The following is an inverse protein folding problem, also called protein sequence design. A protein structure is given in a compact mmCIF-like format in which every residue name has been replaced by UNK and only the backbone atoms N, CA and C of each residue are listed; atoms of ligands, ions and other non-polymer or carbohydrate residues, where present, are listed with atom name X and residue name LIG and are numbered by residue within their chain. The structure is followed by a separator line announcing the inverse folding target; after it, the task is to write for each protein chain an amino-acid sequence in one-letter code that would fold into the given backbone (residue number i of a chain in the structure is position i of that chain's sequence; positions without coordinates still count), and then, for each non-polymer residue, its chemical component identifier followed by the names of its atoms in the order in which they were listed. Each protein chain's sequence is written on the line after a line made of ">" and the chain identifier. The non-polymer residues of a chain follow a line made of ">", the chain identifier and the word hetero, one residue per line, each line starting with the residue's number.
data_IF_879045066647
#
_entry.id   IF_879045066647
#
_cell.length_a   1.000
_cell.length_b   1.000
_cell.length_c   1.000
_cell.angle_alpha   90.00
_cell.angle_beta   90.00
_cell.angle_gamma   90.00
#
_symmetry.space_group_name_H-M   'P 1'
#
loop_
_entity.id
_entity.type
_entity.pdbx_description
1 polymer ?
#
# COMPACT_ATOMS: atom_id res chain seq x y z
N UNK A 1 12.12 13.83 -6.63
CA UNK A 1 11.82 14.31 -5.72
C UNK A 1 11.90 16.15 -6.04
N UNK A 2 10.08 16.57 -6.32
CA UNK A 2 10.65 18.13 -6.69
C UNK A 2 11.81 18.48 -7.56
N UNK A 3 11.84 17.50 -8.69
CA UNK A 3 12.62 17.88 -9.71
C UNK A 3 14.25 17.40 -9.19
N UNK A 4 14.55 17.12 -8.07
CA UNK A 4 15.98 16.42 -7.33
C UNK A 4 15.80 15.12 -6.98
N UNK A 5 16.90 14.77 -7.78
CA UNK A 5 17.44 13.61 -7.11
C UNK A 5 17.57 12.67 -5.66
N UNK A 6 16.29 11.90 -5.67
CA UNK A 6 16.60 11.20 -4.38
C UNK A 6 17.63 10.49 -3.61
N UNK A 7 19.02 10.82 -4.66
CA UNK A 7 20.09 10.35 -4.00
C UNK A 7 20.60 10.68 -3.16
N UNK A 8 20.24 12.40 -3.52
CA UNK A 8 21.54 13.24 -3.66
C UNK A 8 20.66 14.13 -1.72
N UNK A 9 19.35 13.65 -1.33
CA UNK A 9 18.91 14.01 0.07
C UNK A 9 19.50 13.72 1.10
N UNK A 10 20.77 14.63 1.82
CA UNK A 10 21.87 14.30 3.00
C UNK A 10 21.38 14.96 4.63
N UNK A 11 20.53 15.90 3.94
CA UNK A 11 20.06 16.34 5.55
C UNK A 11 18.86 16.12 6.26
N UNK A 12 19.15 15.91 7.34
CA UNK A 12 17.95 15.31 8.38
C UNK A 12 16.62 15.76 8.29
N UNK A 13 16.30 17.09 7.81
CA UNK A 13 15.32 17.73 7.53
C UNK A 13 14.60 17.73 6.31
N UNK A 14 15.37 17.48 5.15
CA UNK A 14 14.77 17.02 3.84
C UNK A 14 14.40 15.75 4.07
N UNK A 15 15.07 14.49 4.88
CA UNK A 15 14.84 13.23 5.08
C UNK A 15 13.20 12.93 5.12
N UNK A 16 13.62 13.91 6.69
CA UNK A 16 11.75 14.25 7.15
C UNK A 16 10.84 13.96 6.41
N UNK A 17 11.07 15.37 5.38
CA UNK A 17 10.53 16.18 4.64
C UNK A 17 9.88 15.14 3.88
N UNK A 18 11.32 14.34 3.01
CA UNK A 18 10.47 13.28 1.70
C UNK A 18 9.81 12.25 2.51
N UNK A 19 10.33 11.70 3.79
CA UNK A 19 9.46 10.40 4.20
C UNK A 19 7.99 11.30 4.91
N UNK A 20 7.47 12.27 4.69
CA UNK A 20 6.42 12.79 5.34
C UNK A 20 5.73 12.48 4.34
N UNK A 21 6.81 12.94 3.06
CA UNK A 21 5.75 13.05 1.37
C UNK A 21 5.32 12.06 0.63
N UNK A 22 6.62 10.59 0.85
CA UNK A 22 6.40 9.30 0.49
C UNK A 22 6.42 8.53 1.79
N UNK A 23 5.56 7.77 1.18
CA UNK A 23 5.21 5.93 2.39
C UNK A 23 5.35 4.95 1.26
N UNK A 24 5.80 3.79 2.08
CA UNK A 24 5.17 2.43 1.51
C UNK A 24 4.65 1.61 2.25
N UNK A 25 3.73 0.60 1.75
CA UNK A 25 3.24 -0.44 2.30
C UNK A 25 4.38 -2.03 1.50
N UNK A 26 4.52 -2.44 2.17
CA UNK A 26 6.00 -3.90 1.98
C UNK A 26 4.88 -5.07 1.89
N UNK A 27 5.10 -5.91 1.13
CA UNK A 27 4.61 -7.73 1.21
C UNK A 27 4.69 -8.12 2.53
N UNK A 28 5.43 -7.86 3.34
CA UNK A 28 5.38 -8.24 4.75
C UNK A 28 5.61 -7.22 5.84
N UNK A 29 3.86 -7.02 6.63
CA UNK A 29 3.73 -6.29 7.65
C UNK A 29 4.23 -5.60 8.35
N UNK A 30 4.76 -6.85 8.89
CA UNK A 30 5.78 -7.08 10.50
C UNK A 30 6.98 -6.45 9.97
N UNK A 31 7.88 -6.59 8.81
CA UNK A 31 9.12 -5.74 8.65
C UNK A 31 8.95 -4.17 8.59
N UNK A 32 7.61 -3.86 8.81
CA UNK A 32 7.44 -2.62 8.60
C UNK A 32 7.06 -1.54 9.83
N UNK A 33 7.35 -2.77 10.96
CA UNK A 33 7.09 -1.83 12.66
C UNK A 33 8.12 -2.64 13.10
N UNK A 34 8.34 -1.54 13.88
CA UNK A 34 9.58 -2.27 15.61
C UNK A 34 8.39 -2.65 16.21
N UNK A 35 9.06 -4.04 16.39
CA UNK A 35 8.96 -4.88 17.52
C UNK A 35 8.67 -4.67 19.06
N UNK A 36 9.82 -3.73 19.10
CA UNK A 36 9.74 -3.65 20.45
C UNK A 36 8.84 -2.17 20.67
N UNK A 37 8.28 -1.54 19.35
CA UNK A 37 7.62 -0.21 20.10
C UNK A 37 6.00 -0.90 20.01
N UNK A 38 5.03 -0.14 21.18
CA UNK A 38 3.78 -0.41 20.94
C UNK A 38 2.55 0.40 19.73
N UNK A 39 1.61 -0.32 19.82
CA UNK A 39 1.09 0.39 18.55
C UNK A 39 0.74 1.91 18.64
N UNK A 40 0.20 2.17 19.84
CA UNK A 40 -0.02 3.19 20.20
C UNK A 40 1.00 4.76 20.41
N UNK A 41 2.22 3.94 20.13
CA UNK A 41 3.52 4.72 19.96
C UNK A 41 3.90 5.13 18.64
N UNK A 42 3.43 3.84 17.97
CA UNK A 42 3.74 4.10 16.40
C UNK A 42 2.64 4.82 15.85
N UNK A 43 1.46 4.82 15.48
CA UNK A 43 0.27 5.87 15.80
C UNK A 43 0.62 7.53 15.98
N UNK A 44 0.99 7.41 17.11
CA UNK A 44 1.34 8.77 17.81
C UNK A 44 2.64 9.49 17.20
N UNK A 45 3.63 8.38 16.80
CA UNK A 45 4.60 9.02 15.72
C UNK A 45 4.34 9.37 14.34
N UNK A 46 3.18 9.12 13.98
CA UNK A 46 2.83 9.21 12.50
C UNK A 46 1.73 11.06 12.76
N UNK A 47 1.65 10.82 13.58
CA UNK A 47 0.67 12.28 14.29
C UNK A 47 1.82 13.11 14.54
N UNK A 48 2.90 12.94 15.03
CA UNK A 48 4.16 13.66 15.32
C UNK A 48 4.72 14.05 13.88
N UNK A 49 5.28 13.19 13.17
CA UNK A 49 5.87 13.56 11.98
C UNK A 49 4.97 13.97 10.51
N UNK A 50 3.30 14.05 11.10
CA UNK A 50 2.52 14.95 10.29
C UNK A 50 2.69 16.64 10.89
N UNK A 51 3.21 16.77 11.48
CA UNK A 51 3.05 18.25 12.21
C UNK A 51 2.55 18.16 13.97
N UNK A 52 1.11 17.37 14.13
CA UNK A 52 0.43 17.34 15.30
C UNK A 52 1.32 17.13 16.87
N UNK A 53 2.28 17.21 16.64
CA UNK A 53 3.20 17.32 17.69
C UNK A 53 2.26 18.06 19.52
N UNK A 54 2.16 19.23 19.09
CA UNK A 54 1.34 20.40 19.61
C UNK A 54 -0.12 20.19 19.62
N UNK A 55 -0.58 18.94 19.27
CA UNK A 55 -1.74 18.48 20.13
C UNK A 55 -1.94 18.28 20.93
N UNK A 56 -3.47 18.68 21.52
CA UNK A 56 -3.60 17.89 22.83
C UNK A 56 -3.90 16.56 22.59
N UNK A 57 -3.35 15.99 24.26
CA UNK A 57 -3.60 14.14 24.40
C UNK A 57 -4.82 13.96 23.20
N UNK A 58 -6.12 14.50 23.91
CA UNK A 58 -7.33 14.03 23.62
C UNK A 58 -7.66 14.18 22.42
N UNK A 59 -7.05 15.34 21.20
CA UNK A 59 -7.07 15.16 20.06
C UNK A 59 -6.52 13.76 19.22
N UNK A 60 -5.22 13.54 19.96
CA UNK A 60 -4.30 12.65 19.75
C UNK A 60 -4.96 11.26 19.59
N UNK A 61 -5.74 10.97 20.80
CA UNK A 61 -6.45 9.53 20.86
C UNK A 61 -7.73 9.99 19.76
N UNK A 62 -8.60 10.79 18.97
CA UNK A 62 -9.50 11.07 18.20
C UNK A 62 -8.83 10.62 17.27
N UNK A 63 -7.75 11.54 16.87
CA UNK A 63 -7.19 11.04 15.01
C UNK A 63 -6.98 9.35 15.34
N UNK A 64 -6.51 8.97 16.66
CA UNK A 64 -5.72 7.66 16.26
C UNK A 64 -7.38 6.23 16.34
N UNK A 65 -8.26 7.19 17.24
CA UNK A 65 -9.37 6.01 16.59
C UNK A 65 -9.89 6.61 15.32
N UNK A 66 -9.99 7.51 15.13
CA UNK A 66 -10.40 7.47 13.42
C UNK A 66 -10.03 7.01 12.89
N UNK A 67 -8.46 6.48 12.62
CA UNK A 67 -7.54 6.07 11.51
C UNK A 67 -8.06 4.48 12.11
N UNK A 68 -8.07 4.50 12.88
CA UNK A 68 -8.61 2.80 13.17
C UNK A 68 -9.80 2.09 12.59
N UNK A 69 -10.67 2.86 13.11
CA UNK A 69 -12.08 3.29 12.31
C UNK A 69 -12.11 2.88 10.80
N UNK A 70 -12.11 3.57 10.62
CA UNK A 70 -11.51 3.88 9.00
C UNK A 70 -10.76 2.06 8.65
N UNK A 71 -10.25 1.70 9.33
CA UNK A 71 -9.80 0.20 8.30
C UNK A 71 -10.29 -1.30 9.35
N UNK A 72 -11.48 -0.53 10.41
CA UNK A 72 -12.34 -1.60 10.79
C UNK A 72 -11.71 -2.44 12.28
N UNK A 73 -10.69 -1.28 12.81
CA UNK A 73 -9.85 -1.82 13.58
C UNK A 73 -10.46 -0.79 14.92
N UNK A 74 -10.49 -1.18 16.52
CA UNK A 74 -11.20 -0.90 17.58
C UNK A 74 -9.35 -0.33 18.27
N UNK A 75 -9.32 1.26 18.23
CA UNK A 75 -7.97 1.71 18.83
C UNK A 75 -7.80 0.88 19.85
N UNK A 76 -8.86 1.10 20.96
CA UNK A 76 -9.03 0.40 22.38
C UNK A 76 -8.33 -0.85 22.65
N UNK A 77 -8.61 -1.60 21.47
CA UNK A 77 -8.48 -3.56 21.63
C UNK A 77 -6.33 -3.03 21.27
N UNK A 78 -6.13 -2.59 20.46
CA UNK A 78 -4.89 -2.24 19.94
C UNK A 78 -4.04 -1.35 20.89
N UNK A 79 -4.17 -0.73 21.63
CA UNK A 79 -3.68 0.19 22.98
C UNK A 79 -2.94 -0.94 23.86
N UNK A 80 -1.62 -0.65 23.69
CA UNK A 80 -0.63 -1.13 24.86
C UNK A 80 0.03 -2.21 24.16
N UNK A 81 -0.52 -3.27 23.29
CA UNK A 81 -0.18 -3.85 22.29
C UNK A 81 0.81 -3.93 21.47
N UNK A 82 1.86 -4.47 21.32
CA UNK A 82 3.27 -4.86 20.12
C UNK A 82 2.43 -5.42 18.78
N UNK A 83 3.09 -5.51 17.69
CA UNK A 83 3.02 -5.83 17.00
C UNK A 83 2.62 -7.70 16.65
N UNK A 84 3.67 -8.14 17.25
CA UNK A 84 3.52 -9.40 17.31
C UNK A 84 2.09 -10.11 18.38
N UNK A 85 1.56 -9.41 18.94
CA UNK A 85 0.79 -9.62 19.43
C UNK A 85 -1.17 -9.43 18.32
N UNK A 86 -0.45 -9.21 17.25
CA UNK A 86 -1.37 -8.83 16.29
C UNK A 86 -1.42 -9.80 15.19
N UNK A 87 -2.86 -10.35 14.64
CA UNK A 87 -2.96 -11.04 13.54
C UNK A 87 -2.47 -10.30 11.96
N UNK A 88 -1.85 -11.07 11.31
CA UNK A 88 -1.46 -10.53 9.74
C UNK A 88 -2.55 -9.99 9.18
N UNK A 89 -3.68 -9.95 9.39
CA UNK A 89 -4.79 -8.98 8.49
C UNK A 89 -5.07 -7.57 9.20
N UNK A 90 -4.81 -7.77 11.02
CA UNK A 90 -4.83 -6.55 11.89
C UNK A 90 -3.07 -5.65 11.47
N UNK A 91 -2.09 -6.39 11.10
CA UNK A 91 -1.32 -5.69 10.85
C UNK A 91 -0.89 -5.05 9.66
N UNK A 92 -2.05 -5.74 8.74
CA UNK A 92 -2.08 -4.93 7.35
C UNK A 92 -3.00 -3.63 7.18
N UNK A 93 -4.09 -3.70 7.96
CA UNK A 93 -5.25 -3.02 8.15
C UNK A 93 -4.33 -2.11 9.13
N UNK A 94 -3.78 -1.91 9.98
CA UNK A 94 -2.82 -0.84 10.74
C UNK A 94 -1.56 -0.18 9.79
N UNK A 95 -1.20 -0.90 9.04
CA UNK A 95 -0.37 -0.17 7.59
C UNK A 95 -1.28 0.53 7.28
N UNK A 96 -2.50 0.62 6.83
CA UNK A 96 -3.15 1.37 5.95
C UNK A 96 -3.84 2.62 7.06
N UNK A 97 -3.69 2.25 8.39
CA UNK A 97 -3.71 3.43 9.61
C UNK A 97 -2.94 3.80 9.26
N UNK A 98 -1.96 3.58 9.32
CA UNK A 98 -0.61 4.44 9.52
C UNK A 98 -0.83 5.91 7.96
N UNK A 99 -0.69 5.20 7.04
CA UNK A 99 -0.98 6.22 5.51
C UNK A 99 -2.27 7.18 6.49
N UNK A 100 -3.28 6.79 6.12
CA UNK A 100 -4.40 7.62 6.57
C UNK A 100 -4.25 9.06 7.47
N UNK A 101 -3.27 8.38 8.96
CA UNK A 101 -2.35 9.27 9.59
C UNK A 101 -1.65 10.16 8.96
N UNK A 102 -0.95 9.55 8.22
CA UNK A 102 0.52 10.50 7.67
C UNK A 102 0.24 11.33 6.58
N UNK A 103 -1.03 10.64 5.54
CA UNK A 103 -1.71 11.49 4.50
C UNK A 103 -0.75 11.79 3.28
N UNK A 104 0.41 11.11 2.97
CA UNK A 104 1.16 11.40 2.33
C UNK A 104 0.91 11.67 0.84
N UNK A 105 1.81 12.03 -0.02
CA UNK A 105 1.55 12.62 -1.60
C UNK A 105 1.57 11.38 -2.37
N UNK A 106 2.70 10.36 -2.06
CA UNK A 106 2.97 9.13 -2.93
C UNK A 106 2.96 8.28 -1.84
N UNK A 107 2.01 6.85 -2.21
CA UNK A 107 2.37 5.42 -2.02
C UNK A 107 3.27 4.79 -2.53
N UNK A 108 3.95 3.63 -2.35
CA UNK A 108 5.00 2.93 -2.64
C UNK A 108 3.75 1.45 -1.94
N UNK A 109 2.70 0.95 -3.07
CA UNK A 109 2.38 -0.37 -2.26
C UNK A 109 3.42 -1.39 -3.55
N UNK A 110 3.80 -1.99 -2.42
CA UNK A 110 4.29 -3.08 -2.93
C UNK A 110 3.82 -4.50 -2.19
N UNK A 111 3.19 -5.41 -3.04
CA UNK A 111 2.24 -6.09 -3.01
C UNK A 111 1.12 -6.42 -1.84
N UNK A 112 0.58 -5.21 -1.41
CA UNK A 112 0.25 -5.36 -0.28
C UNK A 112 -0.99 -6.13 0.31
N UNK A 113 -1.47 -7.31 -0.45
CA UNK A 113 -2.24 -7.72 -0.37
C UNK A 113 -1.75 -9.33 -0.87
N UNK A 114 -0.26 -9.61 -0.55
CA UNK A 114 -0.15 -11.04 -1.03
C UNK A 114 -0.17 -12.23 -0.09
N UNK A 115 -0.05 -11.34 1.55
CA UNK A 115 -0.47 -12.41 2.93
C UNK A 115 -1.66 -12.24 3.18
N UNK A 116 -2.86 -11.94 2.26
CA UNK A 116 -4.56 -12.27 2.73
C UNK A 116 -5.46 -13.03 2.47
N UNK A 117 -5.83 -13.21 2.35
CA UNK A 117 -7.12 -14.35 2.54
C UNK A 117 -7.63 -13.38 1.05
N UNK A 118 -8.75 -14.25 0.22
CA UNK A 118 -9.16 -13.82 -1.23
C UNK A 118 -10.16 -12.84 -0.40
N UNK A 119 -11.14 -12.43 0.63
CA UNK A 119 -12.19 -12.27 1.19
C UNK A 119 -11.78 -10.86 1.75
N UNK A 120 -10.51 -10.78 2.68
CA UNK A 120 -10.24 -9.47 3.05
C UNK A 120 -9.17 -8.98 2.25
N UNK A 121 -8.84 -9.32 0.68
CA UNK A 121 -7.83 -8.50 -0.18
C UNK A 121 -9.07 -7.52 -0.78
N UNK A 122 -10.14 -7.74 -0.83
CA UNK A 122 -10.83 -6.74 -1.61
C UNK A 122 -11.49 -5.81 -0.57
N UNK A 123 -11.45 -6.01 0.38
CA UNK A 123 -10.98 -5.10 1.66
C UNK A 123 -10.57 -3.93 1.58
N UNK A 124 -9.03 -4.53 1.67
CA UNK A 124 -7.74 -3.83 1.67
C UNK A 124 -7.71 -2.71 0.51
N UNK A 125 -8.01 -3.45 -0.77
CA UNK A 125 -8.09 -2.50 -2.15
C UNK A 125 -9.04 -1.14 -2.05
N UNK A 126 -10.43 -1.42 -1.87
CA UNK A 126 -11.28 -0.78 -1.46
C UNK A 126 -11.06 0.42 -0.42
N UNK A 127 -10.38 -0.02 0.68
CA UNK A 127 -9.79 1.00 1.66
C UNK A 127 -8.28 1.75 1.06
N UNK A 128 -7.90 1.98 0.19
CA UNK A 128 -6.57 1.95 -0.28
C UNK A 128 -7.03 2.98 -1.11
N UNK A 129 -8.01 2.35 -2.05
CA UNK A 129 -8.78 3.45 -2.87
C UNK A 129 -9.70 4.47 -2.52
N UNK A 130 -10.67 4.12 -1.98
CA UNK A 130 -10.87 5.18 -0.87
C UNK A 130 -10.53 6.50 -0.30
N UNK A 131 -9.15 5.87 0.41
CA UNK A 131 -7.99 7.17 1.24
C UNK A 131 -7.41 7.89 -0.21
N UNK A 132 -6.74 7.04 -1.51
CA UNK A 132 -6.57 7.85 -2.51
C UNK A 132 -7.27 9.01 -2.89
N UNK A 133 -9.02 8.66 -3.28
CA UNK A 133 -10.02 9.54 -3.34
C UNK A 133 -9.84 10.74 -2.77
N UNK A 134 -10.03 10.34 -0.89
CA UNK A 134 -9.95 11.19 -0.08
C UNK A 134 -8.86 12.02 0.22
N UNK A 135 -7.72 12.01 -0.43
CA UNK A 135 -6.60 12.69 -0.19
C UNK A 135 -5.65 13.07 -1.44
N UNK A 136 -6.15 12.95 -2.59
CA UNK A 136 -5.17 12.59 -3.51
C UNK A 136 -4.35 12.69 -3.86
N UNK A 137 -3.65 11.29 -3.26
CA UNK A 137 -2.42 11.50 -3.68
C UNK A 137 -2.04 9.90 -4.30
N UNK A 138 -1.07 9.89 -5.23
CA UNK A 138 -0.43 9.41 -6.33
C UNK A 138 0.13 8.05 -5.42
N UNK A 139 -0.89 6.78 -6.11
CA UNK A 139 -0.31 5.43 -5.32
C UNK A 139 0.66 4.77 -6.41
N UNK A 140 1.79 4.05 -6.70
CA UNK A 140 2.65 3.52 -7.16
C UNK A 140 2.05 1.83 -6.53
N UNK A 141 1.49 1.03 -7.40
CA UNK A 141 0.75 -0.25 -7.15
C UNK A 141 2.00 -1.46 -7.47
N UNK A 142 2.82 -1.97 -7.09
CA UNK A 142 3.17 -3.46 -7.44
C UNK A 142 2.95 -4.67 -7.19
N UNK A 143 2.58 -5.66 -8.51
CA UNK A 143 1.70 -6.68 -8.02
C UNK A 143 2.35 -7.45 -8.99
N UNK A 144 1.79 -8.87 -9.35
CA UNK A 144 2.06 -10.10 -10.26
C UNK A 144 0.88 -10.62 -10.71
N UNK A 145 -0.35 -9.75 -10.05
CA UNK A 145 -1.85 -10.02 -10.04
C UNK A 145 -2.25 -8.89 -11.01
N UNK A 146 -2.23 -9.23 -12.90
CA UNK A 146 -2.81 -8.54 -13.74
C UNK A 146 -4.43 -7.93 -13.71
N UNK A 147 -5.20 -9.19 -12.38
CA UNK A 147 -6.29 -8.85 -12.62
C UNK A 147 -6.53 -7.24 -11.61
N UNK A 148 -5.58 -7.51 -10.39
CA UNK A 148 -5.45 -6.07 -9.27
C UNK A 148 -5.14 -5.39 -10.35
N UNK A 149 -4.04 -5.83 -11.09
CA UNK A 149 -3.85 -3.97 -11.83
C UNK A 149 -4.48 -3.30 -12.59
N UNK A 150 -5.30 -4.09 -13.32
CA UNK A 150 -6.39 -3.57 -14.32
C UNK A 150 -7.43 -2.93 -13.25
N UNK A 151 -8.01 -3.45 -12.13
CA UNK A 151 -8.97 -2.88 -11.25
C UNK A 151 -8.41 -1.78 -10.26
N UNK A 152 -7.20 -1.43 -9.81
CA UNK A 152 -6.40 -0.30 -9.14
C UNK A 152 -6.23 1.11 -9.95
N UNK A 153 -5.78 0.43 -11.34
CA UNK A 153 -4.37 1.50 -11.84
C UNK A 153 -5.54 2.16 -13.04
N UNK A 154 -5.25 3.73 -12.88
CA UNK A 154 -5.16 4.12 -14.65
C UNK A 154 -4.44 4.26 -15.18
N UNK A 155 -2.73 3.70 -15.34
CA UNK A 155 -1.92 3.44 -16.13
C UNK A 155 -1.23 2.46 -15.67
N UNK A 156 -0.42 1.55 -16.19
CA UNK A 156 0.15 0.11 -15.96
C UNK A 156 1.48 0.10 -16.72
N UNK A 157 2.78 0.00 -16.07
CA UNK A 157 3.89 -0.37 -16.56
C UNK A 157 4.15 -1.66 -16.54
N UNK A 158 4.34 -2.50 -17.31
CA UNK A 158 4.94 -4.11 -17.49
C UNK A 158 6.66 -3.83 -17.38
N UNK A 159 7.32 -4.72 -16.24
CA UNK A 159 8.36 -5.13 -15.93
C UNK A 159 9.16 -6.20 -16.67
N UNK A 160 10.73 -5.89 -16.84
CA UNK A 160 10.54 -7.34 -17.08
C UNK A 160 12.35 -7.21 -17.44
N UNK A 161 12.89 -8.29 -16.27
CA UNK A 161 14.47 -7.89 -16.35
C UNK A 161 15.00 -6.29 -15.74
N UNK A 162 14.32 -5.94 -15.15
CA UNK A 162 14.81 -4.05 -14.50
C UNK A 162 14.17 -3.38 -15.51
N UNK A 163 13.84 -3.49 -16.82
CA UNK A 163 13.25 -2.67 -17.70
C UNK A 163 11.66 -2.86 -17.91
N UNK A 164 11.22 -1.35 -18.40
CA UNK A 164 9.87 -1.22 -18.88
C UNK A 164 10.07 -1.68 -20.22
N UNK A 165 9.04 -2.74 -20.30
CA UNK A 165 9.20 -3.08 -21.88
C UNK A 165 7.56 -2.63 -22.26
N UNK A 166 6.59 -2.34 -21.70
CA UNK A 166 5.61 -1.90 -22.08
C UNK A 166 4.49 -0.75 -20.99
N UNK A 167 3.95 0.15 -21.50
CA UNK A 167 3.43 1.16 -20.61
C UNK A 167 2.47 1.78 -20.85
N UNK A 168 1.20 2.43 -20.82
CA UNK A 168 0.00 2.99 -21.29
C UNK A 168 -0.75 3.16 -20.22
N UNK A 169 -2.10 3.28 -20.86
CA UNK A 169 -3.63 2.99 -20.13
C UNK A 169 -3.60 1.62 -19.65
N UNK A 170 -4.58 1.26 -18.34
CA UNK A 170 -4.72 0.04 -18.00
C UNK A 170 -5.89 -0.91 -19.38
N UNK A 171 -6.47 -0.30 -19.94
CA UNK A 171 -7.05 -0.60 -20.71
C UNK A 171 -6.18 -1.00 -22.16
N UNK A 172 -5.26 -0.35 -22.48
CA UNK A 172 -4.43 -0.19 -23.60
C UNK A 172 -3.56 -1.66 -23.47
N UNK A 173 -2.51 -1.43 -22.52
CA UNK A 173 -1.66 -2.33 -22.08
C UNK A 173 -2.22 -3.75 -21.74
N UNK A 174 -3.52 -3.95 -21.35
CA UNK A 174 -4.17 -5.17 -20.56
C UNK A 174 -5.02 -5.71 -21.75
N UNK A 175 -5.91 -5.06 -22.19
CA UNK A 175 -6.90 -5.54 -23.43
C UNK A 175 -5.88 -5.31 -25.03
N UNK A 176 -5.21 -4.85 -25.16
CA UNK A 176 -4.31 -4.67 -26.34
C UNK A 176 -3.21 -4.93 -26.00
N UNK A 177 -2.48 -5.64 -25.94
CA UNK A 177 -1.20 -6.06 -25.60
C UNK A 177 -0.05 -6.17 -26.90
N UNK A 178 0.73 -4.89 -26.72
CA UNK A 178 1.52 -4.86 -27.87
C UNK A 178 3.13 -6.03 -28.57
N UNK A 179 3.77 -5.84 -26.82
CA UNK A 179 4.61 -6.86 -26.78
C UNK A 179 4.52 -8.10 -26.55
N UNK A 180 5.65 -9.17 -26.44
CA UNK A 180 5.09 -10.07 -26.77
C UNK A 180 5.03 -10.71 -24.91
N UNK A 181 5.74 -10.31 -24.53
CA UNK A 181 6.17 -10.33 -22.91
C UNK A 181 4.81 -9.97 -22.27
N UNK A 182 4.32 -9.14 -22.57
CA UNK A 182 2.52 -8.72 -22.15
C UNK A 182 1.61 -9.63 -23.12
N UNK A 183 1.73 -9.98 -23.80
CA UNK A 183 0.89 -10.76 -24.25
C UNK A 183 0.95 -12.28 -23.83
N UNK A 184 1.94 -13.37 -23.22
CA UNK A 184 2.47 -14.07 -22.12
C UNK A 184 1.99 -13.99 -21.08
N UNK A 185 2.57 -12.70 -20.45
CA UNK A 185 1.78 -12.62 -18.98
C UNK A 185 0.68 -12.52 -18.80
N UNK A 186 -0.24 -11.94 -19.62
CA UNK A 186 -1.83 -12.22 -19.92
C UNK A 186 -2.37 -13.76 -20.42
N UNK A 187 -1.69 -13.88 -20.56
CA UNK A 187 -2.53 -15.45 -21.34
C UNK A 187 -1.83 -16.34 -19.99
N UNK A 188 -0.82 -16.09 -19.15
CA UNK A 188 -0.56 -17.39 -17.99
C UNK A 188 -1.59 -16.68 -16.73
N UNK A 189 -2.68 -15.40 -17.15
CA UNK A 189 -3.57 -15.27 -16.04
C UNK A 189 -4.52 -16.73 -16.13
N UNK A 190 -5.61 -17.39 -15.15
CA UNK A 190 -6.21 -18.56 -15.58
C UNK A 190 -7.67 -17.68 -15.69
N UNK A 191 -7.91 -18.03 -17.18
CA UNK A 191 -9.47 -17.81 -17.37
C UNK A 191 -10.68 -19.20 -17.11
N UNK A 192 -11.42 -18.64 -16.28
CA UNK A 192 -12.86 -18.91 -15.75
C UNK A 192 -13.47 -19.34 -16.59
N UNK A 193 -13.04 -19.35 -17.56
CA UNK A 193 -14.28 -20.03 -18.47
C UNK A 193 -13.64 -21.21 -19.54
N UNK A 194 -12.01 -21.07 -19.51
CA UNK A 194 -11.56 -22.21 -20.13
C UNK A 194 -11.28 -23.97 -19.38
N UNK A 195 -11.81 -24.53 -19.92
CA UNK A 195 -11.48 -25.75 -19.57
C UNK A 195 -10.13 -26.15 -19.49
N UNK A 196 -9.58 -26.35 -18.65
CA UNK A 196 -7.67 -26.69 -18.51
C UNK A 196 -7.98 -27.93 -19.02
N UNK A 197 -7.36 -28.35 -20.52
CA UNK A 197 -7.14 -29.93 -20.60
C UNK A 197 -5.81 -30.59 -20.10
N UNK A 198 -6.15 -30.95 -18.84
CA UNK A 198 -5.08 -31.90 -18.54
C UNK A 198 -4.15 -33.46 -18.99
N UNK A 199 -4.69 -33.38 -20.21
CA UNK A 199 -4.50 -34.36 -21.09
C UNK A 199 -2.76 -34.17 -21.73
N UNK A 200 -2.12 -32.71 -21.49
CA UNK A 200 -0.35 -32.45 -22.34
C UNK A 200 0.22 -31.96 -21.25
N UNK A 201 0.50 -32.50 -19.89
CA UNK A 201 1.66 -33.01 -18.95
C UNK A 201 1.77 -34.16 -18.79
#
# INVERSE_FOLDING_TARGET
>A
FHGRDIATIRGKAERCEYYRRVQGIFQDPFSSFNVFSKIDTVLLDCINMRGGRHLPRDKKIELMTEACSFVNLKFEELTNKYPFELSGGQMQRLMIARIFLLKPKVLLADEPTSMIDACSRATILDMLMNLRKETGMTIIFITHDIGLAYYVSDSVYIMEQGKIVEYGSADEVILNPKTYNTKRLISDVPKIYEVWDLSTV
#
